data_IF_876095404969
#
_entry.id   IF_876095404969
#
_cell.length_a   1.000
_cell.length_b   1.000
_cell.length_c   1.000
_cell.angle_alpha   90.00
_cell.angle_beta   90.00
_cell.angle_gamma   90.00
#
_symmetry.space_group_name_H-M   'P 1'
#
loop_
_entity.id
_entity.type
_entity.pdbx_description
1 polymer ?
#
# COMPACT_ATOMS: atom_id res chain seq x y z
N UNK A 1 -17.95 -2.32 -11.97
CA UNK A 1 -17.16 -2.38 -10.81
C UNK A 1 -17.20 -1.99 -10.03
N UNK A 2 -16.77 -2.17 -9.02
CA UNK A 2 -16.35 -1.12 -7.74
C UNK A 2 -14.98 -1.34 -7.11
N UNK A 3 -14.19 0.03 -7.28
CA UNK A 3 -13.08 0.14 -6.56
C UNK A 3 -12.66 1.25 -5.87
N UNK A 4 -12.22 0.73 -4.75
CA UNK A 4 -11.91 1.75 -4.02
C UNK A 4 -10.82 2.55 -3.89
N UNK A 5 -10.68 3.40 -3.82
CA UNK A 5 -9.16 4.31 -4.15
C UNK A 5 -7.86 4.11 -3.41
N UNK A 6 -8.44 3.76 -2.10
CA UNK A 6 -6.50 3.16 -1.68
C UNK A 6 -6.46 1.84 -2.02
N UNK A 7 -7.47 1.28 -2.66
CA UNK A 7 -7.40 -0.72 -3.43
C UNK A 7 -6.72 -0.19 -4.71
N UNK A 8 -6.12 1.16 -5.12
CA UNK A 8 -6.01 1.05 -6.58
C UNK A 8 -4.71 2.32 -6.92
N UNK A 9 -3.35 1.94 -6.92
CA UNK A 9 -2.17 2.44 -7.25
C UNK A 9 -1.65 2.85 -8.87
N UNK A 10 -2.03 3.71 -9.28
CA UNK A 10 -1.85 3.39 -10.79
C UNK A 10 -0.29 4.17 -11.22
N UNK A 11 0.78 3.44 -11.86
CA UNK A 11 1.75 4.01 -11.96
C UNK A 11 2.18 4.49 -13.77
N UNK A 12 2.53 5.36 -14.16
CA UNK A 12 2.43 5.12 -16.20
C UNK A 12 1.79 3.68 -16.39
N UNK A 13 0.51 4.00 -16.38
CA UNK A 13 -0.25 2.78 -17.03
C UNK A 13 -0.16 1.70 -16.62
N UNK A 14 0.70 1.46 -15.80
CA UNK A 14 0.62 0.15 -14.53
C UNK A 14 -0.85 0.05 -13.56
N UNK A 15 -1.57 -0.63 -12.53
CA UNK A 15 -1.89 0.02 -11.57
C UNK A 15 -1.43 -1.95 -10.94
N UNK A 16 -1.44 -1.11 -9.20
CA UNK A 16 -0.82 -2.34 -8.39
C UNK A 16 -2.59 -2.11 -7.30
N UNK A 17 -3.01 -3.28 -7.37
CA UNK A 17 -4.22 -3.63 -6.48
C UNK A 17 -3.60 -4.98 -5.08
N UNK A 18 -4.95 -4.62 -4.16
CA UNK A 18 -4.87 -6.36 -3.85
C UNK A 18 -6.22 -6.82 -4.36
N UNK A 19 -5.79 -8.51 -3.93
CA UNK A 19 -7.17 -9.05 -4.29
C UNK A 19 -8.30 -8.92 -3.42
N UNK A 20 -8.54 -7.67 -2.71
CA UNK A 20 -9.99 -7.50 -2.07
C UNK A 20 -10.62 -6.70 -3.35
N UNK A 21 -9.69 -6.83 -4.36
CA UNK A 21 -10.96 -6.22 -5.79
C UNK A 21 -11.77 -7.43 -6.32
N UNK A 22 -11.35 -8.72 -5.74
CA UNK A 22 -12.02 -9.97 -6.27
C UNK A 22 -13.47 -9.81 -5.43
N UNK A 23 -13.55 -9.82 -4.03
CA UNK A 23 -14.09 -9.80 -2.75
C UNK A 23 -15.37 -8.33 -2.97
N UNK A 24 -14.83 -7.49 -3.23
CA UNK A 24 -15.39 -6.49 -3.41
C UNK A 24 -16.53 -6.66 -4.96
N UNK A 25 -16.52 -7.38 -5.68
CA UNK A 25 -16.83 -7.39 -7.24
C UNK A 25 -17.44 -9.41 -7.30
N UNK A 26 -17.40 -9.84 -6.27
CA UNK A 26 -17.69 -11.38 -6.44
C UNK A 26 -19.15 -11.67 -7.30
N UNK A 27 -19.72 -10.38 -7.67
CA UNK A 27 -20.58 -10.92 -8.79
C UNK A 27 -20.19 -11.08 -10.30
N UNK A 28 -19.03 -10.71 -10.53
CA UNK A 28 -17.78 -10.58 -11.79
C UNK A 28 -17.30 -11.69 -11.61
N UNK A 29 -16.52 -12.25 -13.03
CA UNK A 29 -15.25 -13.02 -13.07
C UNK A 29 -14.42 -12.28 -13.00
N UNK A 30 -13.35 -13.38 -12.55
CA UNK A 30 -11.75 -12.23 -12.21
C UNK A 30 -10.82 -12.18 -13.74
N UNK A 31 -11.76 -12.59 -15.15
CA UNK A 31 -11.61 -12.11 -16.17
C UNK A 31 -11.92 -11.13 -16.89
N UNK A 32 -13.39 -10.73 -16.26
CA UNK A 32 -14.58 -9.82 -16.33
C UNK A 32 -13.48 -8.51 -15.48
N UNK A 33 -13.70 -8.42 -14.28
CA UNK A 33 -12.61 -7.38 -13.65
C UNK A 33 -11.57 -6.67 -14.06
N UNK A 34 -10.95 -7.85 -14.44
CA UNK A 34 -9.49 -7.40 -15.25
C UNK A 34 -9.79 -6.70 -16.72
N UNK A 35 -10.90 -7.31 -17.65
CA UNK A 35 -10.82 -6.48 -18.62
C UNK A 35 -11.53 -4.93 -18.18
N UNK A 36 -12.52 -4.94 -17.50
CA UNK A 36 -13.47 -3.64 -16.54
C UNK A 36 -11.88 -2.58 -16.36
N UNK A 37 -11.14 -3.16 -15.61
CA UNK A 37 -10.01 -1.95 -15.02
C UNK A 37 -9.08 -1.47 -16.08
N UNK A 38 -8.79 -2.85 -17.08
CA UNK A 38 -7.69 -2.11 -18.28
C UNK A 38 -8.51 -0.69 -18.96
N UNK A 39 -9.86 -1.50 -19.06
CA UNK A 39 -10.18 -0.32 -20.30
C UNK A 39 -11.22 0.73 -19.30
N UNK A 40 -11.36 0.79 -18.45
CA UNK A 40 -12.42 1.93 -17.48
C UNK A 40 -10.78 2.90 -17.25
N UNK A 41 -9.28 2.69 -16.80
CA UNK A 41 -8.42 3.04 -16.35
C UNK A 41 -6.95 3.46 -17.47
N UNK A 42 -7.64 2.84 -18.53
CA UNK A 42 -6.64 2.96 -19.94
C UNK A 42 -5.54 2.30 -19.26
N UNK A 43 -5.93 1.06 -18.76
CA UNK A 43 -4.36 0.40 -18.14
C UNK A 43 -3.82 -0.30 -19.04
N UNK A 44 -1.87 -0.39 -19.31
CA UNK A 44 -1.55 -1.40 -19.84
C UNK A 44 -1.48 -2.41 -19.08
N UNK A 45 -0.87 -2.44 -17.86
CA UNK A 45 -0.97 -3.83 -16.67
C UNK A 45 -1.85 -4.05 -15.60
N UNK A 46 -2.90 -4.68 -15.57
CA UNK A 46 -3.06 -5.02 -14.03
C UNK A 46 -2.11 -5.97 -12.84
N UNK A 47 -1.59 -5.17 -11.79
CA UNK A 47 -0.95 -5.88 -11.12
C UNK A 47 -1.70 -6.45 -9.93
N UNK A 48 -2.10 -7.31 -9.37
CA UNK A 48 -2.91 -7.58 -7.99
C UNK A 48 -2.04 -8.96 -6.90
N UNK A 49 -1.92 -8.22 -5.96
CA UNK A 49 -0.91 -8.73 -4.09
C UNK A 49 -1.85 -9.53 -3.72
N UNK A 50 -2.01 -9.95 -2.76
CA UNK A 50 -2.55 -10.39 -1.72
C UNK A 50 -2.63 -9.21 -0.93
N UNK A 51 -3.73 -9.57 -0.38
CA UNK A 51 -4.56 -8.61 0.79
C UNK A 51 -3.90 -8.85 2.27
N UNK A 52 -3.31 -8.39 3.01
CA UNK A 52 -2.79 -8.15 4.23
C UNK A 52 -3.62 -9.24 5.32
N UNK A 53 -3.43 -10.37 6.15
CA UNK A 53 -4.45 -10.99 6.45
C UNK A 53 -4.72 -10.09 8.11
N UNK A 54 -6.34 -9.62 8.15
CA UNK A 54 -6.95 -9.40 9.13
C UNK A 54 -6.44 -7.76 8.78
N UNK A 55 -6.20 -7.11 7.81
CA UNK A 55 -6.48 -5.98 7.39
C UNK A 55 -7.80 -5.23 6.98
N UNK A 56 -8.60 -4.67 7.38
CA UNK A 56 -9.97 -4.18 7.76
C UNK A 56 -10.58 -4.03 6.38
N UNK A 57 -9.41 -3.00 5.81
CA UNK A 57 -9.42 -2.37 4.48
C UNK A 57 -9.30 -3.53 3.21
N UNK A 58 -8.02 -4.00 3.68
CA UNK A 58 -7.27 -5.27 2.55
C UNK A 58 -6.20 -4.01 1.39
N UNK A 59 -6.40 -3.09 1.88
CA UNK A 59 -6.09 -2.05 0.63
C UNK A 59 -4.34 -2.07 0.32
N UNK A 60 -4.17 -1.66 -1.05
CA UNK A 60 -2.78 -1.84 -1.70
C UNK A 60 -1.78 -0.44 -0.75
N UNK A 61 -2.52 0.76 -0.33
CA UNK A 61 -1.74 1.68 -0.19
C UNK A 61 -1.39 1.37 1.02
N UNK A 62 -1.84 0.32 2.15
CA UNK A 62 -1.35 0.03 3.55
C UNK A 62 -0.45 -0.87 3.31
N UNK A 63 0.08 -1.71 2.08
CA UNK A 63 0.77 -2.72 1.81
C UNK A 63 2.15 -2.33 0.71
N UNK A 64 1.62 -1.07 -0.29
CA UNK A 64 2.93 -1.07 -1.41
C UNK A 64 2.54 0.23 -1.64
N UNK A 65 3.78 1.13 -1.92
CA UNK A 65 3.46 1.87 -3.42
C UNK A 65 4.73 2.00 -4.18
N UNK A 66 4.52 2.69 -5.60
CA UNK A 66 5.39 2.99 -6.46
C UNK A 66 6.77 3.42 -6.40
N UNK A 67 7.68 2.74 -6.17
CA UNK A 67 8.92 3.62 -6.68
C UNK A 67 9.62 4.23 -8.03
N UNK A 68 9.19 3.62 -8.90
CA UNK A 68 9.16 3.19 -10.31
C UNK A 68 8.74 2.27 -11.03
N UNK A 69 8.83 1.77 -12.57
CA UNK A 69 7.89 0.90 -13.17
C UNK A 69 7.78 -0.39 -12.78
N UNK A 70 9.24 -0.52 -11.91
CA UNK A 70 9.75 -2.13 -11.92
C UNK A 70 9.87 -2.70 -10.33
N UNK A 71 10.16 -1.21 -9.30
CA UNK A 71 10.21 -1.26 -8.12
C UNK A 71 9.07 -0.89 -7.35
N UNK A 72 8.98 -1.58 -6.01
CA UNK A 72 7.64 -0.82 -4.85
C UNK A 72 8.56 -0.92 -3.95
N UNK A 73 7.78 -0.15 -3.07
CA UNK A 73 8.08 0.10 -1.79
C UNK A 73 7.24 -0.90 -0.80
N UNK A 74 7.21 -2.27 -0.01
CA UNK A 74 6.71 -2.60 0.29
C UNK A 74 6.60 -2.52 1.61
N UNK A 75 5.87 -2.60 2.63
CA UNK A 75 5.40 -2.85 4.06
C UNK A 75 6.27 -4.38 4.45
N UNK A 76 6.72 -4.09 5.44
CA UNK A 76 7.89 -5.16 5.90
C UNK A 76 6.78 -6.55 6.21
N UNK A 77 6.60 -7.91 5.61
CA UNK A 77 5.64 -8.32 6.34
C UNK A 77 6.32 -9.70 7.27
N UNK A 78 7.55 -8.83 8.28
CA UNK A 78 8.08 -10.03 9.23
C UNK A 78 7.25 -10.90 10.19
N UNK A 79 6.40 -10.10 10.68
CA UNK A 79 5.40 -10.11 11.83
C UNK A 79 4.19 -11.50 10.82
N UNK A 80 4.18 -11.22 9.49
CA UNK A 80 2.86 -11.98 9.16
C UNK A 80 3.51 -13.30 8.78
N UNK A 81 2.28 -13.97 8.86
CA UNK A 81 2.52 -16.03 8.37
C UNK A 81 2.57 -15.88 7.62
N UNK A 82 3.75 -16.97 7.72
CA UNK A 82 4.08 -17.83 6.48
C UNK A 82 3.67 -17.98 5.34
N UNK A 83 2.39 -18.52 5.42
CA UNK A 83 1.51 -18.62 4.35
C UNK A 83 1.42 -17.81 3.16
N UNK A 84 1.08 -16.40 4.17
CA UNK A 84 0.68 -15.30 3.24
C UNK A 84 2.63 -14.83 2.70
N UNK A 85 3.27 -14.31 3.33
CA UNK A 85 4.46 -14.21 2.66
C UNK A 85 4.93 -14.90 2.05
N UNK A 86 4.67 -16.52 1.63
CA UNK A 86 4.91 -17.12 0.06
C UNK A 86 4.24 -16.88 -0.80
N UNK A 87 2.50 -16.87 -0.20
CA UNK A 87 1.66 -16.14 -1.27
C UNK A 87 1.74 -14.92 -2.09
N UNK A 88 2.67 -13.58 -1.39
CA UNK A 88 3.11 -12.56 -0.84
C UNK A 88 4.32 -12.63 -2.31
N UNK A 89 5.47 -13.48 -1.92
CA UNK A 89 6.98 -13.26 -2.70
C UNK A 89 6.18 -14.21 -4.13
N UNK A 90 5.70 -14.93 -4.13
CA UNK A 90 5.18 -15.77 -5.51
C UNK A 90 4.39 -14.71 -6.46
N UNK A 91 3.61 -13.98 -5.47
CA UNK A 91 3.53 -12.79 -6.65
C UNK A 91 3.74 -11.88 -6.88
N UNK A 92 5.05 -11.04 -6.02
CA UNK A 92 5.82 -10.30 -7.00
C UNK A 92 7.02 -11.07 -8.02
N UNK A 93 7.22 -12.23 -7.56
CA UNK A 93 8.13 -12.99 -8.53
C UNK A 93 7.48 -12.79 -9.59
N UNK A 94 6.40 -13.92 -9.99
CA UNK A 94 5.04 -13.82 -10.88
C UNK A 94 5.20 -12.65 -11.72
N UNK A 95 4.96 -11.30 -11.04
CA UNK A 95 5.22 -10.46 -11.73
C UNK A 95 6.09 -9.65 -12.28
N UNK A 96 7.23 -9.89 -11.63
CA UNK A 96 9.06 -9.43 -12.17
C UNK A 96 9.01 -8.07 -12.00
N UNK A 97 8.73 -7.73 -10.28
CA UNK A 97 8.34 -6.84 -9.31
C UNK A 97 9.73 -6.81 -8.37
N UNK A 98 10.80 -5.86 -8.26
CA UNK A 98 11.75 -5.44 -7.65
C UNK A 98 10.71 -4.91 -6.32
N UNK A 99 11.03 -4.86 -4.84
CA UNK A 99 11.02 -4.21 -4.03
C UNK A 99 12.11 -3.99 -2.96
N UNK A 100 11.58 -2.77 -2.28
CA UNK A 100 12.58 -2.34 -1.12
C UNK A 100 11.33 -2.49 0.28
N UNK A 101 11.42 -2.99 1.32
CA UNK A 101 11.12 -3.25 2.46
C UNK A 101 11.45 -1.65 2.90
N UNK A 102 10.26 -1.29 3.78
CA UNK A 102 9.57 -0.35 4.76
C UNK A 102 9.42 -1.02 6.19
N UNK A 103 9.98 0.00 7.37
CA UNK A 103 9.93 -0.37 8.40
C UNK A 103 7.66 -0.51 8.63
N UNK A 104 7.45 -1.90 8.97
CA UNK A 104 5.86 -1.68 9.69
C UNK A 104 5.59 -2.61 10.82
N UNK A 105 4.89 -1.40 11.97
CA UNK A 105 4.57 -2.16 12.90
C UNK A 105 3.29 -1.71 13.54
N UNK A 106 2.32 -2.19 12.18
CA UNK A 106 0.81 -2.23 12.50
C UNK A 106 0.69 -3.52 13.05
N UNK A 107 -0.44 -3.56 14.41
CA UNK A 107 -0.63 -4.83 14.71
C UNK A 107 -1.89 -4.96 14.98
N UNK A 108 -1.84 -5.94 13.39
CA UNK A 108 -3.34 -6.30 12.71
C UNK A 108 -3.80 -7.43 13.52
N UNK A 109 -3.47 -7.74 15.02
CA UNK A 109 -3.97 -8.93 16.28
C UNK A 109 -4.85 -8.54 16.88
N UNK A 110 -5.04 -6.77 16.94
CA UNK A 110 -5.66 -6.04 17.77
C UNK A 110 -6.92 -6.72 17.64
N UNK A 111 -8.27 -6.18 18.86
CA UNK A 111 -9.17 -5.97 18.68
C UNK A 111 -10.14 -4.80 18.14
N UNK A 112 -8.78 -4.29 17.89
CA UNK A 112 -9.01 -2.03 17.30
C UNK A 112 -8.59 -2.39 16.14
N UNK A 113 -8.89 -1.67 15.41
CA UNK A 113 -8.75 -1.29 14.05
C UNK A 113 -7.75 -0.41 13.92
N UNK A 114 -6.76 -0.59 13.42
CA UNK A 114 -5.72 1.10 13.76
C UNK A 114 -4.78 0.44 12.71
N UNK A 115 -4.63 1.96 12.20
CA UNK A 115 -3.15 1.53 11.51
C UNK A 115 -1.43 2.57 11.52
N UNK A 116 -1.67 2.35 13.08
CA UNK A 116 -1.03 2.59 13.63
C UNK A 116 0.55 2.28 13.67
N UNK A 117 1.41 2.76 12.66
CA UNK A 117 2.60 2.09 12.26
C UNK A 117 2.93 1.84 10.71
N UNK A 118 1.90 1.61 9.82
CA UNK A 118 1.57 1.93 8.39
C UNK A 118 2.27 2.90 7.74
N UNK A 119 3.85 2.98 7.10
CA UNK A 119 4.16 4.04 6.75
C UNK A 119 4.47 3.84 5.35
N UNK A 120 3.80 3.03 4.93
CA UNK A 120 3.58 3.28 3.42
C UNK A 120 2.13 4.07 2.61
N UNK A 121 1.32 4.43 3.80
CA UNK A 121 0.16 5.57 3.48
C UNK A 121 0.71 6.78 3.40
N UNK A 122 1.96 7.26 2.95
CA UNK A 122 2.25 8.47 3.01
C UNK A 122 1.38 9.24 1.54
N UNK A 123 1.49 10.58 1.77
CA UNK A 123 1.44 11.70 0.69
C UNK A 123 2.61 11.65 -0.13
N UNK A 124 3.37 11.49 -1.43
CA UNK A 124 3.91 12.34 -2.13
C UNK A 124 3.59 13.45 -3.24
N UNK A 125 4.63 14.57 -2.84
CA UNK A 125 4.55 15.57 -3.49
C UNK A 125 5.40 15.75 -3.86
N UNK A 126 5.27 16.91 -5.39
CA UNK A 126 6.42 17.02 -5.90
C UNK A 126 7.95 17.37 -5.20
N UNK A 127 8.01 17.87 -4.53
CA UNK A 127 9.23 18.39 -3.51
C UNK A 127 9.29 18.01 -2.07
N UNK A 128 7.81 17.50 -1.60
CA UNK A 128 8.34 17.13 -0.17
C UNK A 128 7.21 15.90 -0.12
N UNK A 129 7.53 15.08 1.21
CA UNK A 129 6.82 13.52 1.01
C UNK A 129 6.03 14.45 2.94
N UNK A 130 4.74 14.07 2.67
CA UNK A 130 4.28 13.69 4.10
C UNK A 130 4.18 12.90 4.75
N UNK A 131 5.08 12.23 5.61
CA UNK A 131 4.89 11.27 6.34
C UNK A 131 4.07 10.99 7.35
N UNK A 132 3.42 10.01 7.86
CA UNK A 132 3.09 9.39 8.80
C UNK A 132 3.96 8.89 9.77
N UNK A 133 3.60 9.87 11.43
CA UNK A 133 4.40 8.79 12.49
C UNK A 133 3.58 9.14 13.74
N UNK A 134 3.99 8.55 14.62
CA UNK A 134 2.90 7.67 15.50
C UNK A 134 3.77 8.22 17.16
N UNK A 135 4.61 8.35 17.19
CA UNK A 135 5.73 8.43 18.51
C UNK A 135 5.85 6.84 18.54
N UNK A 136 6.41 6.44 18.39
CA UNK A 136 7.13 4.96 18.32
C UNK A 136 8.55 5.08 17.98
N UNK A 137 9.68 4.15 18.13
CA UNK A 137 10.20 4.28 17.96
C UNK A 137 10.63 3.12 16.76
N UNK A 138 10.42 2.86 16.14
CA UNK A 138 10.11 2.30 14.91
C UNK A 138 10.36 4.09 13.57
N UNK A 139 9.18 5.23 14.43
CA UNK A 139 9.13 6.11 13.39
C UNK A 139 10.40 6.52 12.89
N UNK A 140 11.82 6.67 13.69
CA UNK A 140 13.28 7.34 13.18
C UNK A 140 13.75 6.22 11.89
N UNK A 141 13.28 4.63 12.37
CA UNK A 141 13.76 4.12 11.04
C UNK A 141 12.97 3.85 10.06
N UNK A 142 12.11 4.06 9.92
CA UNK A 142 11.08 4.77 8.90
C UNK A 142 11.27 5.76 8.09
N UNK A 143 11.82 6.91 8.66
CA UNK A 143 11.46 8.33 7.98
C UNK A 143 13.52 8.08 7.27
N UNK A 144 14.20 7.62 8.08
CA UNK A 144 15.48 7.37 7.40
C UNK A 144 15.60 6.82 5.88
N UNK A 145 14.73 5.71 5.86
CA UNK A 145 14.91 4.48 5.20
C UNK A 145 13.90 5.45 3.89
N UNK A 146 12.70 6.27 4.27
CA UNK A 146 11.99 7.12 3.02
C UNK A 146 12.98 8.25 2.64
N UNK A 147 13.68 8.44 3.46
CA UNK A 147 14.66 9.88 3.19
C UNK A 147 15.86 9.30 2.08
N UNK A 148 16.11 7.88 2.36
CA UNK A 148 17.17 7.39 1.58
C UNK A 148 16.72 7.29 0.10
N UNK A 149 15.47 7.18 -0.19
CA UNK A 149 14.56 6.33 -1.22
C UNK A 149 14.55 8.09 -2.20
N UNK A 150 14.20 9.20 -1.41
CA UNK A 150 13.77 10.27 -1.42
C UNK A 150 14.80 11.65 -1.29
N UNK A 151 15.83 11.31 -1.81
CA UNK A 151 16.78 12.39 -1.16
C UNK A 151 16.90 13.59 -1.53
N UNK A 152 15.95 13.99 -2.65
CA UNK A 152 15.78 15.19 -3.30
C UNK A 152 14.43 16.04 -2.26
N UNK A 153 13.87 14.87 -1.84
CA UNK A 153 12.38 15.35 -1.09
C UNK A 153 12.57 15.84 -0.03
N UNK A 154 11.90 17.18 0.56
CA UNK A 154 11.74 17.50 1.91
C UNK A 154 10.76 16.76 3.24
N UNK A 155 11.01 15.57 3.91
CA UNK A 155 10.32 14.88 4.88
C UNK A 155 9.52 15.55 5.40
N UNK A 156 8.44 15.47 5.95
CA UNK A 156 8.01 16.37 6.50
C UNK A 156 6.77 15.54 7.15
N UNK A 157 7.08 15.23 8.54
CA UNK A 157 6.25 14.40 9.66
C UNK A 157 5.21 14.83 9.89
N UNK A 158 4.04 14.16 9.85
CA UNK A 158 2.55 14.25 10.35
C UNK A 158 2.53 13.47 11.70
N UNK A 159 1.92 13.66 12.47
CA UNK A 159 1.60 13.11 13.75
C UNK A 159 0.15 12.71 13.11
N UNK A 160 0.08 11.30 13.04
CA UNK A 160 -0.94 10.36 12.52
C UNK A 160 -1.79 9.42 13.87
N UNK A 161 -1.45 10.08 15.07
CA UNK A 161 -2.08 9.00 16.09
C UNK A 161 -3.87 8.94 15.82
N UNK A 162 -4.33 10.15 15.81
CA UNK A 162 -5.72 10.73 15.74
C UNK A 162 -6.26 9.99 14.56
N UNK A 163 -6.04 9.82 13.48
CA UNK A 163 -6.33 9.37 12.42
C UNK A 163 -6.54 7.59 12.03
N UNK A 164 -5.31 6.76 12.80
CA UNK A 164 -4.92 6.08 12.48
C UNK A 164 -5.71 4.91 13.72
N UNK A 165 -6.63 5.51 14.31
CA UNK A 165 -7.10 4.74 15.63
C UNK A 165 -8.85 4.17 14.48
N UNK A 166 -9.14 5.10 13.11
CA UNK A 166 -9.74 3.98 12.90
C UNK A 166 -9.58 3.57 11.50
N UNK A 167 -8.46 2.98 11.26
CA UNK A 167 -7.82 2.14 10.37
C UNK A 167 -7.55 3.06 8.75
N UNK A 168 -7.34 4.04 9.19
CA UNK A 168 -6.97 4.70 7.96
C UNK A 168 -5.77 6.00 8.22
N UNK A 169 -5.11 6.74 7.42
CA UNK A 169 -4.07 7.50 7.02
C UNK A 169 -3.82 8.41 6.36
N UNK A 170 -3.19 9.22 6.02
CA UNK A 170 -2.51 10.19 4.90
C UNK A 170 -3.34 9.96 3.56
N UNK A 171 -2.64 9.08 3.16
CA UNK A 171 -3.10 8.70 2.21
C UNK A 171 -4.54 8.60 1.81
N UNK A 172 -5.27 7.86 2.49
CA UNK A 172 -6.65 7.49 2.89
C UNK A 172 -7.40 8.24 2.95
N UNK A 173 -7.26 9.43 3.86
CA UNK A 173 -7.71 10.80 3.60
C UNK A 173 -7.53 11.75 2.58
N UNK A 174 -6.52 12.07 1.29
CA UNK A 174 -5.90 12.31 0.33
C UNK A 174 -6.73 12.17 -0.69
N UNK A 175 -6.48 13.51 -1.81
CA UNK A 175 -7.30 13.06 -3.06
C UNK A 175 -6.04 13.80 -4.27
N UNK A 176 -5.12 13.09 -5.52
CA UNK A 176 -4.39 13.53 -5.85
C UNK A 176 -5.12 13.33 -7.30
N UNK A 177 -4.97 14.50 -7.98
CA UNK A 177 -5.17 14.57 -10.03
C UNK A 177 -4.21 14.21 -10.85
#
# INVERSE_FOLDING_TARGET
LIIDGGNCLIYKGQSLLTDRIYIDNKHLSDKEINRRLIETLKLERVIILPSVPNDFTGHIDGLARWLDEKTILLSNPENEKEYYKSKLYSGLKKQQLNYVFIENKTNLNSDYISAKGCYTNYIELENEILFPVFNIKSDQKAMNQIQLLFPSKKLVPIYSNAIAKNGGLLHCISWQD
#
